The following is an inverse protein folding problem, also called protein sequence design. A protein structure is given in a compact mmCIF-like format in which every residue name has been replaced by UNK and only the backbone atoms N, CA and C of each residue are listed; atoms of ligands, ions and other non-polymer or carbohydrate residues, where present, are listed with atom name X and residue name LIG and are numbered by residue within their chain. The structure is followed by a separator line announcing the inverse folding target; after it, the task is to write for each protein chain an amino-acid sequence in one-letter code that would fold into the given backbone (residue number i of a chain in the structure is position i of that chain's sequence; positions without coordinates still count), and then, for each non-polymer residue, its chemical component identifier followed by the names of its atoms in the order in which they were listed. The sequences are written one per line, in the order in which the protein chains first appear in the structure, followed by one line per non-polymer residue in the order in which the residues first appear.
data_IF_647911820385
#
_entry.id   IF_647911820385
#
_cell.length_a   1.000
_cell.length_b   1.000
_cell.length_c   1.000
_cell.angle_alpha   90.00
_cell.angle_beta   90.00
_cell.angle_gamma   90.00
#
_symmetry.space_group_name_H-M   'P 1'
#
loop_
_entity.id
_entity.type
_entity.pdbx_description
1 polymer ?
#
# COMPACT_ATOMS: atom_id res chain seq x y z
N UNK A 1 -61.80 -3.41 -30.95
CA UNK A 1 -62.35 -3.55 -29.79
C UNK A 1 -62.19 -3.69 -28.66
N UNK A 2 -62.92 -2.86 -27.67
CA UNK A 2 -64.05 -3.27 -26.78
C UNK A 2 -63.54 -4.62 -25.89
N UNK A 3 -63.79 -4.56 -24.52
CA UNK A 3 -64.73 -3.56 -23.81
C UNK A 3 -64.07 -3.62 -22.34
N UNK A 4 -63.72 -2.75 -21.37
CA UNK A 4 -64.93 -2.51 -20.37
C UNK A 4 -65.74 -3.86 -19.95
N UNK A 5 -66.24 -3.49 -18.36
CA UNK A 5 -66.51 -2.44 -17.34
C UNK A 5 -66.20 -2.80 -15.79
N UNK A 6 -65.84 -1.85 -15.15
CA UNK A 6 -66.09 -2.28 -13.40
C UNK A 6 -66.26 -3.52 -12.68
N UNK A 7 -67.01 -3.31 -11.40
CA UNK A 7 -67.35 -2.75 -10.42
C UNK A 7 -67.32 -3.18 -8.62
N UNK A 8 -66.88 -2.28 -7.60
CA UNK A 8 -67.53 -2.33 -6.18
C UNK A 8 -66.76 -2.96 -5.71
N UNK A 9 -66.64 -2.22 -4.57
CA UNK A 9 -66.79 -2.23 -2.49
C UNK A 9 -68.36 -2.41 -2.17
N UNK A 10 -68.58 -1.92 -0.67
CA UNK A 10 -68.57 -2.13 0.29
C UNK A 10 -68.33 -3.48 1.18
N UNK A 11 -68.73 -3.74 2.48
CA UNK A 11 -68.61 -2.81 4.22
C UNK A 11 -68.25 -4.09 4.99
N UNK A 12 -68.17 -3.42 6.49
CA UNK A 12 -67.82 -2.41 6.88
C UNK A 12 -68.44 -2.44 8.72
N UNK A 13 -68.15 -1.88 9.44
CA UNK A 13 -68.49 -1.64 11.36
C UNK A 13 -67.57 -2.29 12.26
N UNK A 14 -66.94 -0.99 12.43
CA UNK A 14 -66.62 -1.21 14.17
C UNK A 14 -65.88 -2.16 14.99
N UNK A 15 -65.61 -1.86 16.26
CA UNK A 15 -66.05 -0.91 16.97
C UNK A 15 -64.55 -0.32 18.51
N UNK A 16 -65.37 0.69 19.06
CA UNK A 16 -64.54 1.67 20.25
C UNK A 16 -63.77 0.86 21.15
N UNK A 17 -62.78 0.96 21.79
CA UNK A 17 -62.42 2.48 21.92
C UNK A 17 -61.73 2.12 23.60
N UNK A 18 -60.45 2.82 23.47
CA UNK A 18 -60.26 3.94 25.22
C UNK A 18 -59.45 4.78 25.71
N UNK A 19 -59.78 6.41 26.28
CA UNK A 19 -58.74 7.59 26.10
C UNK A 19 -58.67 7.39 27.61
N UNK A 20 -57.34 7.99 27.70
CA UNK A 20 -56.78 8.26 29.60
C UNK A 20 -55.59 8.51 28.78
N UNK A 21 -54.85 10.20 28.76
CA UNK A 21 -55.03 11.03 29.52
C UNK A 21 -54.53 11.78 31.04
N UNK A 22 -53.38 11.68 30.99
CA UNK A 22 -52.83 12.63 32.12
C UNK A 22 -51.74 13.65 31.52
N UNK A 23 -51.84 14.99 31.88
CA UNK A 23 -50.76 16.24 31.44
C UNK A 23 -49.95 16.85 32.48
N UNK A 24 -49.05 17.56 32.14
CA UNK A 24 -48.18 18.69 33.17
C UNK A 24 -47.31 17.79 33.48
N UNK A 25 -46.18 18.67 34.22
CA UNK A 25 -46.02 19.99 33.65
C UNK A 25 -44.57 20.42 33.06
N UNK A 26 -44.62 21.66 32.77
CA UNK A 26 -43.51 22.53 31.78
C UNK A 26 -42.63 23.29 33.09
N UNK A 27 -41.32 23.09 32.65
CA UNK A 27 -40.26 24.05 33.26
C UNK A 27 -39.32 24.25 32.72
N UNK A 28 -39.21 25.87 31.89
CA UNK A 28 -38.30 25.96 31.09
C UNK A 28 -37.02 27.11 31.99
N UNK A 29 -35.50 26.37 30.64
CA UNK A 29 -34.90 27.17 31.23
C UNK A 29 -33.98 27.93 29.66
N UNK A 30 -33.63 28.75 29.54
CA UNK A 30 -32.97 29.33 28.41
C UNK A 30 -31.37 28.99 27.90
N UNK A 31 -31.23 28.48 27.29
CA UNK A 31 -29.75 28.43 27.22
C UNK A 31 -29.59 28.98 25.44
N UNK A 32 -28.70 29.62 25.36
CA UNK A 32 -28.03 30.49 23.89
C UNK A 32 -27.62 29.16 22.94
N UNK A 33 -28.26 29.17 21.84
CA UNK A 33 -27.78 28.70 20.37
C UNK A 33 -26.07 28.96 19.97
N UNK A 34 -24.79 28.14 20.82
CA UNK A 34 -23.69 28.71 20.10
C UNK A 34 -22.56 27.25 20.18
N UNK A 35 -23.16 26.07 19.60
CA UNK A 35 -22.18 24.86 20.11
C UNK A 35 -22.55 23.77 19.46
N UNK A 36 -23.13 24.21 17.62
CA UNK A 36 -23.05 22.86 16.89
C UNK A 36 -21.72 22.56 16.27
N UNK A 37 -20.75 22.56 17.25
CA UNK A 37 -19.33 21.73 16.35
C UNK A 37 -19.95 20.16 16.59
N UNK A 38 -19.59 19.15 15.70
CA UNK A 38 -19.75 18.06 16.24
C UNK A 38 -18.49 17.29 16.46
N UNK A 39 -18.38 16.87 17.91
CA UNK A 39 -17.59 16.52 18.63
C UNK A 39 -17.16 15.05 17.06
N UNK A 40 -15.89 14.35 17.68
CA UNK A 40 -15.54 12.95 16.43
C UNK A 40 -16.50 12.09 18.13
N UNK A 41 -17.17 11.67 17.22
CA UNK A 41 -17.64 9.94 18.10
C UNK A 41 -16.63 9.37 18.84
N UNK A 42 -16.51 9.28 20.01
CA UNK A 42 -15.50 8.50 20.69
C UNK A 42 -15.49 7.36 20.06
N UNK A 43 -14.34 7.16 19.81
CA UNK A 43 -14.24 5.24 18.43
C UNK A 43 -14.24 4.44 20.65
N UNK A 44 -15.18 3.94 21.04
CA UNK A 44 -15.39 3.06 21.72
C UNK A 44 -14.71 1.57 20.94
N UNK A 45 -12.97 1.43 21.14
CA UNK A 45 -12.99 0.15 20.90
C UNK A 45 -13.00 -1.25 21.72
N UNK A 46 -14.11 -2.33 20.84
CA UNK A 46 -14.69 -3.29 21.94
C UNK A 46 -13.98 -4.01 22.51
N UNK A 47 -13.25 -4.11 23.92
CA UNK A 47 -12.52 -4.96 24.36
C UNK A 47 -12.40 -6.65 24.44
N UNK A 48 -13.39 -7.11 23.49
CA UNK A 48 -13.38 -8.44 23.30
C UNK A 48 -12.44 -9.04 22.05
N UNK A 49 -11.62 -7.63 21.45
CA UNK A 49 -11.35 -8.09 19.77
C UNK A 49 -9.90 -7.60 19.82
N UNK A 50 -9.06 -8.15 20.58
CA UNK A 50 -7.59 -8.31 20.30
C UNK A 50 -7.26 -8.94 18.72
N UNK A 51 -7.77 -8.10 17.82
CA UNK A 51 -7.42 -8.44 16.51
C UNK A 51 -5.82 -8.32 16.21
N UNK A 52 -5.69 -9.91 15.68
CA UNK A 52 -3.90 -9.84 15.87
C UNK A 52 -3.42 -8.90 14.42
N UNK A 53 -2.26 -8.15 15.02
CA UNK A 53 -2.00 -7.34 13.91
C UNK A 53 -1.97 -7.91 13.39
N UNK A 54 -1.84 -6.95 11.61
CA UNK A 54 -1.98 -7.02 10.23
C UNK A 54 -0.68 -8.09 9.82
N UNK A 55 -0.37 -9.23 9.64
CA UNK A 55 1.05 -10.19 9.93
C UNK A 55 1.72 -9.58 8.82
N UNK A 56 3.08 -9.79 9.71
CA UNK A 56 4.14 -9.89 9.03
C UNK A 56 4.54 -10.77 7.75
N UNK A 57 3.84 -11.64 7.43
CA UNK A 57 3.66 -12.58 6.95
C UNK A 57 2.91 -12.44 5.43
N UNK A 58 1.99 -11.57 5.63
CA UNK A 58 0.59 -10.92 4.77
C UNK A 58 2.08 -10.17 3.78
N UNK A 59 2.66 -9.09 4.37
CA UNK A 59 2.81 -7.81 3.47
C UNK A 59 4.31 -8.34 2.91
N UNK A 60 5.24 -9.18 3.72
CA UNK A 60 6.49 -10.00 2.93
C UNK A 60 5.75 -10.66 1.90
N UNK A 61 4.16 -11.40 2.11
CA UNK A 61 4.03 -12.30 0.98
C UNK A 61 3.55 -10.84 -0.42
N UNK A 62 2.98 -10.53 -0.14
CA UNK A 62 2.80 -9.41 -1.23
C UNK A 62 4.05 -8.52 -1.57
N UNK A 63 5.12 -8.17 -0.67
CA UNK A 63 5.76 -7.74 -1.35
C UNK A 63 7.04 -8.64 -2.35
N UNK A 64 7.19 -9.59 -1.89
CA UNK A 64 7.84 -11.22 -3.07
C UNK A 64 7.17 -11.25 -3.80
N UNK A 65 5.73 -11.80 -3.85
CA UNK A 65 4.95 -11.94 -5.24
C UNK A 65 4.93 -10.68 -6.13
N UNK A 66 4.76 -9.46 -5.48
CA UNK A 66 4.94 -8.27 -6.83
C UNK A 66 6.48 -8.12 -7.24
N UNK A 67 7.69 -8.06 -6.68
CA UNK A 67 9.17 -8.29 -6.71
C UNK A 67 8.96 -9.83 -7.68
N UNK A 68 8.84 -10.61 -7.51
CA UNK A 68 8.22 -12.05 -8.32
C UNK A 68 7.64 -11.62 -10.06
N UNK A 69 6.95 -10.98 -9.73
CA UNK A 69 6.05 -10.48 -11.01
C UNK A 69 6.58 -9.69 -11.89
N UNK A 70 7.55 -8.72 -11.19
CA UNK A 70 8.23 -7.47 -12.07
C UNK A 70 9.37 -8.49 -12.75
N UNK A 71 10.05 -9.43 -12.26
CA UNK A 71 11.14 -10.04 -12.60
C UNK A 71 10.67 -11.20 -14.03
N UNK A 72 9.53 -11.80 -13.71
CA UNK A 72 8.78 -12.73 -15.11
C UNK A 72 8.52 -11.68 -15.73
N UNK A 73 7.67 -10.12 -15.84
CA UNK A 73 7.51 -9.63 -17.32
C UNK A 73 8.52 -8.52 -17.18
N UNK A 74 9.64 -8.21 -16.47
CA UNK A 74 11.40 -7.70 -17.48
C UNK A 74 11.48 -8.85 -17.87
N UNK A 75 11.68 -10.18 -18.00
CA UNK A 75 12.42 -11.26 -17.99
C UNK A 75 11.79 -11.73 -19.48
N UNK A 76 10.52 -12.08 -19.51
CA UNK A 76 9.53 -12.51 -20.62
C UNK A 76 10.00 -12.21 -21.67
N UNK A 77 11.15 -11.22 -22.68
CA UNK A 77 11.78 -10.85 -23.80
C UNK A 77 13.31 -11.26 -23.38
N UNK A 78 13.99 -11.52 -22.67
CA UNK A 78 15.06 -11.39 -22.62
C UNK A 78 15.58 -13.12 -21.89
N UNK A 79 14.79 -14.07 -21.63
CA UNK A 79 14.97 -15.40 -21.72
C UNK A 79 16.79 -15.32 -20.84
N UNK A 80 16.76 -14.64 -19.28
CA UNK A 80 18.44 -14.58 -18.55
C UNK A 80 18.28 -15.80 -17.49
N UNK A 81 18.92 -16.80 -17.67
CA UNK A 81 18.59 -17.92 -16.94
C UNK A 81 18.75 -17.71 -15.57
N UNK A 82 19.75 -16.47 -14.85
CA UNK A 82 20.64 -16.10 -14.05
C UNK A 82 19.09 -15.00 -13.12
N UNK A 83 18.13 -14.98 -14.23
CA UNK A 83 17.09 -14.23 -13.68
C UNK A 83 15.81 -15.02 -13.48
N UNK A 84 15.95 -16.20 -14.18
CA UNK A 84 14.69 -17.48 -14.09
C UNK A 84 15.41 -18.10 -12.56
N UNK A 85 16.34 -17.92 -12.22
CA UNK A 85 17.17 -18.38 -11.40
C UNK A 85 17.00 -17.85 -9.75
N UNK A 86 16.32 -16.49 -10.41
CA UNK A 86 16.29 -15.92 -8.77
C UNK A 86 14.61 -15.83 -8.90
N UNK A 87 13.88 -15.80 -9.64
CA UNK A 87 12.51 -16.01 -9.47
C UNK A 87 12.21 -17.08 -8.85
N UNK A 88 12.96 -18.42 -9.46
CA UNK A 88 12.65 -19.74 -8.71
C UNK A 88 13.28 -19.72 -7.30
N UNK A 89 14.03 -19.09 -6.71
CA UNK A 89 14.94 -18.76 -5.42
C UNK A 89 13.64 -17.88 -4.43
N UNK A 90 13.21 -17.04 -5.45
CA UNK A 90 12.07 -16.29 -5.04
C UNK A 90 10.72 -17.15 -4.56
N UNK A 91 10.09 -17.72 -5.29
CA UNK A 91 9.51 -18.73 -5.23
C UNK A 91 9.16 -19.87 -4.40
N UNK A 92 10.21 -20.24 -4.18
CA UNK A 92 11.00 -21.48 -3.06
C UNK A 92 11.32 -21.01 -1.69
N UNK A 93 11.44 -19.37 -1.37
CA UNK A 93 10.95 -18.75 -0.45
C UNK A 93 9.54 -18.36 -0.27
N UNK A 94 8.89 -18.02 -1.16
CA UNK A 94 6.87 -17.61 -0.78
C UNK A 94 6.44 -19.14 -0.20
N UNK A 95 6.95 -19.95 -0.82
CA UNK A 95 6.05 -21.87 -0.60
C UNK A 95 7.16 -21.36 0.93
N UNK A 96 8.46 -21.64 1.20
CA UNK A 96 8.71 -22.31 2.36
C UNK A 96 7.99 -20.67 3.55
N UNK A 97 7.59 -19.95 3.27
CA UNK A 97 6.60 -18.56 4.29
C UNK A 97 5.30 -18.89 4.26
N UNK A 98 4.45 -19.61 3.26
CA UNK A 98 3.83 -20.30 3.17
C UNK A 98 3.56 -21.10 4.27
N UNK A 99 4.42 -21.89 4.47
CA UNK A 99 4.15 -22.83 5.39
C UNK A 99 4.84 -22.78 7.25
N UNK A 100 4.75 -21.49 7.12
CA UNK A 100 5.06 -20.83 8.45
C UNK A 100 3.90 -20.57 9.10
N UNK A 101 3.53 -20.92 10.60
CA UNK A 101 2.21 -20.36 11.28
C UNK A 101 2.91 -19.00 11.63
N UNK A 102 1.68 -17.92 11.68
CA UNK A 102 1.77 -16.75 12.17
C UNK A 102 2.19 -16.61 13.61
N UNK A 103 3.32 -16.76 13.96
CA UNK A 103 3.68 -16.37 15.46
C UNK A 103 4.90 -16.07 15.60
N UNK A 104 4.86 -15.04 16.95
CA UNK A 104 6.11 -14.13 16.93
C UNK A 104 7.74 -15.11 16.86
N UNK A 105 7.41 -16.22 16.98
CA UNK A 105 8.75 -17.25 17.60
C UNK A 105 9.06 -17.26 15.92
N UNK A 106 8.33 -17.50 14.82
CA UNK A 106 8.47 -17.45 13.29
C UNK A 106 8.82 -16.20 12.66
N UNK A 107 8.82 -15.22 13.34
CA UNK A 107 9.03 -13.91 12.61
C UNK A 107 10.44 -13.61 12.45
N UNK A 108 11.61 -14.00 13.27
CA UNK A 108 12.67 -14.30 12.79
C UNK A 108 13.16 -14.99 11.64
N UNK A 109 12.47 -16.27 11.30
CA UNK A 109 12.61 -17.01 10.03
C UNK A 109 11.94 -16.34 8.99
N UNK A 110 11.02 -15.82 9.04
CA UNK A 110 10.19 -14.83 7.74
C UNK A 110 11.23 -14.08 7.27
N UNK A 111 11.67 -13.30 8.93
CA UNK A 111 13.01 -11.93 8.47
C UNK A 111 14.05 -12.42 7.37
N UNK A 112 14.73 -13.64 7.71
CA UNK A 112 15.36 -14.76 7.17
C UNK A 112 15.11 -14.92 5.20
N UNK A 113 13.85 -15.43 5.23
CA UNK A 113 13.24 -15.69 4.02
C UNK A 113 13.37 -14.36 2.97
N UNK A 114 12.58 -13.60 3.55
CA UNK A 114 12.79 -11.91 3.18
C UNK A 114 13.94 -11.58 2.76
N UNK A 115 14.68 -11.52 3.40
CA UNK A 115 16.12 -11.13 3.35
C UNK A 115 16.82 -11.51 2.46
N UNK A 116 16.76 -13.41 1.75
CA UNK A 116 17.04 -13.60 0.90
C UNK A 116 17.11 -13.79 -0.27
N UNK A 117 15.73 -13.89 -0.74
CA UNK A 117 14.52 -12.96 -1.29
C UNK A 117 14.99 -11.51 -2.17
N UNK A 118 14.88 -10.66 -1.10
CA UNK A 118 15.66 -9.45 -1.45
C UNK A 118 16.97 -8.93 -2.09
N UNK A 119 17.69 -10.03 -1.61
CA UNK A 119 19.30 -10.39 -2.34
C UNK A 119 18.97 -10.56 -3.57
N UNK A 120 17.78 -11.83 -3.93
CA UNK A 120 18.52 -12.33 -5.07
C UNK A 120 17.61 -11.74 -6.08
N UNK A 121 16.39 -11.10 -5.60
CA UNK A 121 15.58 -9.87 -6.20
C UNK A 121 16.45 -8.84 -6.70
N UNK A 122 17.16 -7.71 -6.10
CA UNK A 122 18.36 -7.05 -6.40
C UNK A 122 19.33 -7.30 -7.26
N UNK A 123 19.69 -8.90 -7.10
CA UNK A 123 20.85 -9.15 -8.03
C UNK A 123 20.22 -9.28 -9.21
N UNK A 124 19.37 -10.20 -9.54
CA UNK A 124 18.00 -10.16 -10.90
C UNK A 124 17.52 -8.97 -11.52
N UNK A 125 17.45 -7.84 -10.48
CA UNK A 125 17.18 -6.48 -11.15
C UNK A 125 18.00 -5.80 -11.99
N UNK A 126 19.78 -6.40 -11.13
CA UNK A 126 20.90 -5.67 -11.92
C UNK A 126 20.96 -6.46 -13.07
N UNK A 127 20.81 -7.65 -13.62
CA UNK A 127 20.87 -8.47 -14.78
C UNK A 127 19.82 -8.04 -16.02
N UNK A 128 18.81 -7.38 -15.39
CA UNK A 128 17.98 -6.78 -16.33
C UNK A 128 18.45 -5.68 -16.47
N UNK A 129 18.91 -4.50 -15.90
CA UNK A 129 20.14 -3.19 -16.57
C UNK A 129 20.60 -3.67 -18.38
N UNK A 130 20.36 -2.65 -19.28
CA UNK A 130 20.72 -2.74 -20.50
C UNK A 130 21.71 -1.37 -21.02
N UNK A 131 21.67 -0.21 -19.77
CA UNK A 131 22.67 0.42 -20.01
C UNK A 131 23.70 0.20 -19.52
N UNK A 132 25.05 0.37 -20.20
CA UNK A 132 26.36 -0.26 -20.16
C UNK A 132 26.92 1.08 -18.94
N UNK A 133 26.16 2.15 -18.63
CA UNK A 133 26.67 3.09 -17.87
C UNK A 133 26.43 2.91 -16.49
N UNK A 134 25.53 2.04 -16.00
CA UNK A 134 25.28 1.71 -14.63
C UNK A 134 25.67 0.36 -14.62
N UNK A 135 25.93 -0.10 -13.09
CA UNK A 135 26.09 -1.15 -12.76
C UNK A 135 25.35 -1.19 -11.20
N UNK A 136 24.26 -2.38 -11.05
CA UNK A 136 24.14 -3.01 -9.98
C UNK A 136 24.16 -4.20 -9.24
N UNK A 137 24.30 -4.40 -8.16
CA UNK A 137 24.64 -5.62 -7.81
C UNK A 137 24.05 -5.75 -6.55
N UNK A 138 23.68 -4.83 -5.79
CA UNK A 138 22.95 -5.19 -4.49
C UNK A 138 22.74 -4.02 -4.08
N UNK A 139 21.51 -3.73 -2.86
CA UNK A 139 20.42 -2.72 -2.62
C UNK A 139 21.09 -2.02 -0.94
N UNK A 140 22.33 -1.33 -1.38
CA UNK A 140 22.87 0.08 -0.22
C UNK A 140 21.77 0.90 0.51
N UNK A 141 21.47 0.91 1.41
CA UNK A 141 20.30 1.87 1.64
C UNK A 141 20.78 3.21 2.29
N UNK A 142 21.85 3.49 3.31
CA UNK A 142 22.29 3.95 4.04
C UNK A 142 23.55 4.44 4.04
N UNK A 143 24.62 4.94 3.54
CA UNK A 143 24.21 5.91 2.33
C UNK A 143 24.08 4.62 0.75
N UNK A 144 23.36 5.35 0.47
CA UNK A 144 23.30 4.78 -1.24
C UNK A 144 24.86 4.81 -1.98
N UNK A 145 25.50 4.11 -2.52
CA UNK A 145 26.71 4.10 -2.45
C UNK A 145 26.78 4.01 -4.20
N UNK A 146 25.38 3.73 -5.46
CA UNK A 146 26.29 3.94 -6.37
C UNK A 146 24.62 4.68 -7.29
N UNK A 147 24.99 5.29 -8.67
CA UNK A 147 23.35 6.05 -9.07
C UNK A 147 21.91 5.11 -9.10
N UNK A 148 21.93 3.62 -8.88
CA UNK A 148 21.19 3.10 -9.16
C UNK A 148 20.07 2.88 -7.52
N UNK A 149 21.49 2.66 -7.01
CA UNK A 149 20.98 2.28 -5.10
C UNK A 149 20.38 4.39 -5.07
N UNK A 150 20.57 5.36 -5.70
CA UNK A 150 20.35 6.86 -5.39
C UNK A 150 19.07 6.98 -5.82
N UNK A 151 18.99 6.34 -6.80
CA UNK A 151 17.11 6.98 -7.80
C UNK A 151 16.19 5.85 -7.09
N UNK A 152 16.91 4.31 -6.26
CA UNK A 152 15.87 3.96 -5.59
C UNK A 152 15.78 4.26 -4.57
N UNK A 153 16.42 4.81 -3.96
CA UNK A 153 16.28 5.68 -2.64
C UNK A 153 15.83 6.72 -2.45
N UNK A 154 15.57 7.58 -3.21
CA UNK A 154 14.65 9.03 -3.57
C UNK A 154 13.32 8.32 -4.11
N UNK A 155 13.38 7.36 -5.41
CA UNK A 155 11.78 6.79 -5.63
C UNK A 155 10.83 6.26 -4.04
N UNK A 156 11.79 5.41 -3.11
CA UNK A 156 11.23 5.11 -1.83
C UNK A 156 10.90 6.24 -0.81
N UNK A 157 11.46 7.05 -0.90
CA UNK A 157 11.45 8.22 0.12
C UNK A 157 10.06 9.35 -0.69
N UNK A 158 9.76 9.60 -2.02
CA UNK A 158 8.71 9.64 -2.22
C UNK A 158 7.47 8.71 -2.48
N UNK A 159 7.89 7.37 -2.33
CA UNK A 159 6.43 6.53 -2.53
C UNK A 159 6.16 6.49 -1.19
N UNK A 160 6.84 6.82 -0.06
CA UNK A 160 6.84 6.24 1.65
C UNK A 160 5.84 8.29 1.91
N UNK A 161 6.43 9.13 1.46
CA UNK A 161 5.47 10.24 1.72
C UNK A 161 4.37 10.00 1.34
N UNK A 162 4.20 9.53 -0.29
CA UNK A 162 2.79 9.76 -0.42
C UNK A 162 1.69 8.72 0.40
N UNK A 163 2.53 7.20 0.91
CA UNK A 163 1.41 6.39 1.56
C UNK A 163 1.00 7.12 3.02
N UNK A 164 2.33 7.82 3.95
CA UNK A 164 2.18 8.40 4.70
C UNK A 164 0.82 9.67 4.36
N UNK A 165 0.74 10.41 3.76
CA UNK A 165 0.34 11.26 3.37
C UNK A 165 -1.83 10.67 2.90
N UNK A 166 -1.82 9.74 2.50
CA UNK A 166 -3.14 8.72 2.35
C UNK A 166 -3.41 8.18 3.52
N UNK A 167 -2.72 7.22 4.60
CA UNK A 167 -3.16 7.58 5.94
C UNK A 167 -3.68 8.20 6.92
N UNK A 168 -2.78 9.74 6.31
CA UNK A 168 -3.96 10.92 7.22
C UNK A 168 -4.75 10.89 6.77
N UNK A 169 -4.85 11.25 5.16
CA UNK A 169 -6.48 11.54 4.87
C UNK A 169 -6.90 10.50 5.02
N UNK A 170 -7.42 9.34 5.01
CA UNK A 170 -7.81 8.25 5.43
C UNK A 170 -8.35 8.39 7.05
N UNK A 171 -7.51 9.01 7.70
CA UNK A 171 -7.41 8.92 9.72
C UNK A 171 -7.09 7.91 10.32
N UNK A 172 -6.18 7.65 9.62
CA UNK A 172 -5.35 6.17 10.60
C UNK A 172 -4.11 6.97 10.95
N UNK A 173 -3.81 6.77 11.96
CA UNK A 173 -2.37 6.86 12.96
C UNK A 173 -1.37 5.92 12.32
N UNK A 174 -0.24 6.67 11.43
CA UNK A 174 0.82 5.94 10.98
C UNK A 174 1.62 5.76 11.83
N UNK A 175 2.20 5.80 12.78
CA UNK A 175 2.94 4.78 13.98
C UNK A 175 1.94 3.81 14.53
N UNK A 176 1.53 3.08 14.12
CA UNK A 176 0.75 2.07 14.36
C UNK A 176 1.06 1.30 13.13
N UNK A 177 2.64 0.67 13.85
CA UNK A 177 2.54 -0.60 12.56
C UNK A 177 3.18 -1.84 13.08
N UNK A 178 2.97 -2.97 12.50
CA UNK A 178 3.07 -4.24 12.30
C UNK A 178 4.29 -5.08 12.35
N UNK A 179 5.34 -5.03 11.01
CA UNK A 179 6.28 -5.66 10.60
C UNK A 179 7.51 -4.91 11.29
N UNK A 180 7.48 -3.48 11.68
CA UNK A 180 8.93 -2.53 11.67
C UNK A 180 8.97 -1.99 13.05
N UNK A 181 8.50 -3.06 14.39
CA UNK A 181 8.57 -2.49 15.73
C UNK A 181 9.76 -2.01 16.17
N UNK A 182 9.80 -1.10 16.14
CA UNK A 182 10.82 -0.21 16.41
C UNK A 182 10.22 0.83 18.18
N UNK A 183 12.01 0.84 18.82
CA UNK A 183 11.18 2.07 20.02
C UNK A 183 11.39 3.17 19.60
N UNK A 184 11.49 3.71 18.18
CA UNK A 184 11.43 5.03 17.54
C UNK A 184 10.20 5.16 17.03
N UNK A 185 9.41 6.49 16.88
CA UNK A 185 8.14 7.04 16.50
C UNK A 185 8.31 7.30 14.72
N UNK A 186 9.10 6.11 14.52
CA UNK A 186 8.86 6.67 12.72
C UNK A 186 7.26 6.15 12.41
N UNK A 187 7.04 6.10 11.17
CA UNK A 187 5.56 5.80 10.36
C UNK A 187 5.66 4.70 10.16
N UNK A 188 5.56 3.27 11.36
CA UNK A 188 5.96 2.09 10.90
C UNK A 188 4.70 1.15 9.29
N UNK A 189 3.46 2.00 9.95
CA UNK A 189 2.64 1.73 9.23
C UNK A 189 2.69 2.27 7.28
N UNK A 190 3.25 3.26 7.69
CA UNK A 190 3.68 3.69 6.15
C UNK A 190 4.76 2.78 5.79
N UNK A 191 6.15 2.82 6.32
CA UNK A 191 6.73 1.58 5.68
C UNK A 191 6.12 0.36 5.39
N UNK A 192 4.99 -0.45 5.90
CA UNK A 192 4.72 -1.36 6.30
C UNK A 192 3.96 -1.57 4.73
N UNK A 193 2.51 -0.90 4.81
CA UNK A 193 2.01 -0.62 3.45
C UNK A 193 3.02 -0.05 2.15
N UNK A 194 4.01 0.41 2.11
CA UNK A 194 4.93 0.94 1.11
C UNK A 194 5.42 -0.42 0.26
N UNK A 195 5.52 -1.19 1.07
CA UNK A 195 6.44 -2.82 0.58
C UNK A 195 5.79 -3.05 -0.57
N UNK A 196 4.40 -3.46 -0.42
CA UNK A 196 3.17 -4.12 -1.47
C UNK A 196 4.13 -3.09 -3.29
N UNK A 197 4.14 -2.02 -2.69
CA UNK A 197 4.42 -0.91 -4.02
C UNK A 197 5.64 -0.51 -4.42
N UNK A 198 7.00 -1.19 -4.10
CA UNK A 198 8.08 -0.68 -4.33
C UNK A 198 8.42 -1.54 -5.97
N UNK A 199 8.38 -2.48 -5.48
CA UNK A 199 8.64 -3.35 -7.21
C UNK A 199 7.82 -2.87 -8.39
N UNK A 200 5.90 -2.33 -8.23
CA UNK A 200 5.24 -2.07 -8.89
C UNK A 200 5.56 0.00 -9.40
N UNK A 201 5.77 0.24 -8.22
CA UNK A 201 5.86 1.79 -9.09
C UNK A 201 7.43 2.04 -8.55
N UNK A 202 8.25 2.13 -7.73
CA UNK A 202 9.48 2.37 -8.20
C UNK A 202 10.47 2.09 -8.80
N UNK A 203 10.62 0.43 -8.34
CA UNK A 203 11.60 -0.48 -9.22
C UNK A 203 11.72 -0.60 -10.63
N UNK A 204 10.35 -0.63 -11.06
CA UNK A 204 9.93 -0.76 -12.81
C UNK A 204 10.39 0.91 -12.78
N UNK A 205 10.04 2.01 -12.25
CA UNK A 205 10.54 3.01 -12.61
C UNK A 205 11.65 3.32 -13.08
N UNK A 206 12.65 3.12 -11.79
CA UNK A 206 14.02 2.97 -12.38
C UNK A 206 14.94 2.52 -12.76
N UNK A 207 14.29 1.24 -13.35
CA UNK A 207 14.81 0.33 -14.67
C UNK A 207 14.48 1.11 -16.00
N UNK A 208 13.49 1.30 -15.80
CA UNK A 208 12.48 1.82 -17.39
C UNK A 208 13.67 3.38 -17.67
N UNK A 209 13.65 4.13 -16.70
CA UNK A 209 14.65 5.42 -16.67
C UNK A 209 15.90 5.03 -17.15
N UNK A 210 16.70 3.84 -16.61
CA UNK A 210 18.17 3.98 -16.21
C UNK A 210 18.32 3.44 -17.89
N UNK A 211 17.53 2.03 -18.03
CA UNK A 211 17.43 1.29 -19.58
C UNK A 211 16.93 2.27 -20.62
N UNK A 212 16.36 3.76 -20.63
CA UNK A 212 16.10 4.59 -21.41
C UNK A 212 16.77 5.62 -21.75
N UNK A 213 18.03 5.42 -20.82
CA UNK A 213 19.09 6.67 -20.99
C UNK A 213 18.54 8.04 -20.85
N UNK A 214 17.43 8.02 -19.88
CA UNK A 214 16.93 9.07 -19.20
C UNK A 214 17.77 10.02 -18.09
N UNK A 215 18.94 8.99 -17.47
CA UNK A 215 19.62 9.51 -16.88
C UNK A 215 21.15 8.89 -17.48
N UNK A 216 22.54 9.67 -17.10
CA UNK A 216 23.60 9.32 -17.33
C UNK A 216 24.94 9.73 -16.40
N UNK A 217 26.07 8.95 -16.41
CA UNK A 217 26.54 9.18 -14.62
C UNK A 217 26.70 11.11 -13.99
N UNK A 218 26.79 11.65 -15.34
CA UNK A 218 26.79 13.11 -14.70
C UNK A 218 26.14 13.75 -14.35
N UNK A 219 24.31 13.38 -13.97
CA UNK A 219 23.54 13.50 -13.35
C UNK A 219 23.68 13.04 -11.83
N UNK A 220 24.84 12.61 -11.62
CA UNK A 220 25.10 12.29 -9.95
C UNK A 220 26.41 12.73 -9.44
N UNK A 221 26.11 12.92 -8.33
CA UNK A 221 27.36 13.09 -7.55
C UNK A 221 28.52 11.89 -7.32
N UNK A 222 29.82 12.95 -7.18
CA UNK A 222 30.79 11.54 -6.82
C UNK A 222 30.55 11.10 -5.44
N UNK A 223 31.26 10.39 -5.09
CA UNK A 223 30.63 9.79 -3.75
C UNK A 223 31.03 10.57 -2.51
N UNK A 224 30.53 11.17 -1.70
CA UNK A 224 31.09 11.74 -0.48
C UNK A 224 32.08 10.94 0.14
N UNK A 225 32.46 11.57 1.56
CA UNK A 225 32.91 11.42 2.55
C UNK A 225 32.65 10.03 3.57
N UNK A 226 31.26 9.14 2.71
CA UNK A 226 30.98 8.09 3.76
C UNK A 226 30.61 7.35 2.21
N UNK A 227 30.98 7.54 1.17
CA UNK A 227 30.78 6.92 0.27
C UNK A 227 29.46 7.03 -0.70
N UNK A 228 28.50 8.27 -0.15
CA UNK A 228 27.49 8.48 -0.36
C UNK A 228 27.15 9.10 -1.85
N UNK A 229 26.35 8.74 -3.00
CA UNK A 229 26.17 8.85 -4.24
C UNK A 229 24.62 9.68 -3.92
N UNK A 230 24.61 10.54 -4.77
CA UNK A 230 23.17 11.46 -4.77
C UNK A 230 23.21 11.95 -6.31
N UNK A 231 21.74 12.63 -6.15
CA UNK A 231 21.20 12.63 -7.82
C UNK A 231 21.71 14.62 -7.44
N UNK A 232 22.07 15.27 -8.48
CA UNK A 232 22.19 16.48 -9.02
C UNK A 232 20.62 16.77 -8.83
N UNK A 233 20.62 18.36 -8.70
CA UNK A 233 19.22 18.75 -8.71
C UNK A 233 18.67 19.24 -10.13
N UNK A 234 18.96 19.35 -10.92
CA UNK A 234 18.78 18.99 -12.13
C UNK A 234 17.60 17.60 -12.52
N UNK A 235 18.90 16.55 -12.11
CA UNK A 235 18.34 15.09 -12.16
C UNK A 235 17.29 14.83 -10.51
N UNK A 236 17.54 15.60 -9.73
CA UNK A 236 16.27 15.69 -8.79
C UNK A 236 14.91 15.79 -8.98
N UNK A 237 15.19 17.02 -9.98
CA UNK A 237 13.63 17.34 -10.75
C UNK A 237 12.38 16.71 -11.77
N UNK A 238 13.80 16.13 -12.83
CA UNK A 238 13.77 15.04 -13.64
C UNK A 238 13.06 13.64 -13.10
N UNK A 239 13.90 13.58 -12.25
CA UNK A 239 13.35 12.11 -11.30
C UNK A 239 11.97 12.64 -10.71
N UNK A 240 11.85 13.21 -10.16
CA UNK A 240 10.43 13.47 -9.43
C UNK A 240 8.82 13.83 -10.87
N UNK A 241 9.58 14.67 -11.52
CA UNK A 241 8.53 14.57 -12.54
C UNK A 241 8.09 13.08 -13.09
N UNK A 242 9.00 12.03 -13.55
CA UNK A 242 8.76 10.92 -13.82
C UNK A 242 8.03 10.34 -12.69
N UNK A 243 8.38 10.06 -11.79
CA UNK A 243 7.69 9.75 -10.13
C UNK A 243 6.35 10.21 -10.47
N UNK A 244 6.24 11.70 -10.62
CA UNK A 244 4.49 11.64 -10.45
C UNK A 244 4.01 11.22 -11.97
N UNK A 245 4.45 11.04 -13.05
CA UNK A 245 3.64 10.08 -14.12
C UNK A 245 3.21 9.04 -13.85
N UNK A 246 4.22 8.20 -12.88
CA UNK A 246 4.09 7.08 -12.53
C UNK A 246 2.94 6.92 -11.60
N UNK A 247 2.61 7.77 -10.34
CA UNK A 247 1.88 8.02 -9.88
C UNK A 247 0.41 8.18 -10.64
N UNK A 248 0.43 8.59 -11.60
CA UNK A 248 -0.59 8.97 -12.34
C UNK A 248 -1.42 7.82 -13.38
N UNK A 249 -0.20 6.73 -13.73
CA UNK A 249 -0.81 6.04 -14.60
C UNK A 249 -1.85 4.90 -14.10
N UNK A 250 -3.20 5.04 -15.11
CA UNK A 250 -3.96 3.94 -14.38
C UNK A 250 -3.94 2.03 -14.21
N UNK A 251 -4.26 1.74 -13.19
CA UNK A 251 -3.75 0.92 -13.13
C UNK A 251 -5.42 -0.22 -12.53
N UNK A 252 -5.59 -1.26 -12.41
CA UNK A 252 -6.86 -2.40 -12.25
C UNK A 252 -6.18 -2.56 -10.45
N UNK A 253 -7.09 -2.50 -9.89
CA UNK A 253 -7.17 -2.66 -8.43
C UNK A 253 -8.76 -3.48 -8.17
N UNK A 254 -8.98 -4.60 -7.21
CA UNK A 254 -10.40 -5.81 -6.92
C UNK A 254 -11.25 -4.29 -6.46
N UNK A 255 -11.35 -3.49 -5.61
CA UNK A 255 -11.97 -2.34 -5.19
C UNK A 255 -12.43 -1.33 -6.06
N UNK A 256 -12.22 -1.36 -7.29
CA UNK A 256 -12.38 -0.24 -8.10
C UNK A 256 -12.57 -0.87 -9.88
N UNK A 257 -14.22 -0.63 -9.81
CA UNK A 257 -14.58 -1.12 -11.27
C UNK A 257 -14.27 -0.77 -12.68
N UNK A 258 -13.06 0.20 -12.52
CA UNK A 258 -12.50 0.92 -13.87
C UNK A 258 -11.01 0.98 -13.10
N UNK A 259 -9.87 0.88 -14.03
CA UNK A 259 -8.24 1.37 -13.66
C UNK A 259 -8.40 2.45 -13.26
N UNK A 260 -7.75 2.76 -12.39
CA UNK A 260 -7.25 4.09 -11.32
C UNK A 260 -6.10 4.46 -11.43
N UNK A 261 -5.81 5.65 -11.21
CA UNK A 261 -4.29 6.11 -10.77
C UNK A 261 -3.56 5.11 -9.69
N UNK A 262 -2.30 5.25 -9.68
CA UNK A 262 -1.79 4.27 -8.84
C UNK A 262 -1.79 5.00 -7.42
N UNK A 263 -1.81 6.30 -7.63
CA UNK A 263 -2.20 7.11 -6.11
C UNK A 263 -3.70 7.02 -5.37
N UNK A 264 -4.55 6.58 -6.18
CA UNK A 264 -5.66 5.96 -5.94
C UNK A 264 -5.66 4.54 -5.69
N UNK A 265 -4.81 3.95 -6.31
CA UNK A 265 -4.59 2.42 -5.99
C UNK A 265 -4.28 2.27 -4.25
N UNK A 266 -3.07 2.86 -4.31
CA UNK A 266 -2.53 3.18 -2.38
C UNK A 266 -3.13 3.80 -1.62
N UNK A 267 -4.52 4.75 -1.76
CA UNK A 267 -5.52 4.90 -1.58
C UNK A 267 -6.65 3.65 -1.12
N UNK A 268 -7.10 3.09 -2.31
CA UNK A 268 -7.94 2.08 -1.75
C UNK A 268 -6.99 0.86 -1.00
N UNK A 269 -6.06 0.72 -0.70
CA UNK A 269 -5.29 -0.24 -0.27
C UNK A 269 -5.03 0.16 0.84
N UNK A 270 -4.93 1.64 1.60
CA UNK A 270 -5.34 1.84 3.12
C UNK A 270 -6.98 1.91 3.08
N UNK A 271 -7.83 2.18 2.15
CA UNK A 271 -8.88 1.88 2.49
C UNK A 271 -9.29 0.37 2.83
N UNK A 272 -8.99 -0.89 2.14
CA UNK A 272 -8.50 -1.97 2.56
C UNK A 272 -8.06 -2.26 4.00
N UNK A 273 -7.16 -1.84 4.42
CA UNK A 273 -6.41 -1.83 6.10
C UNK A 273 -7.33 -1.51 7.04
N UNK A 274 -7.88 0.06 6.35
CA UNK A 274 -9.03 0.53 7.21
C UNK A 274 -9.70 -0.53 7.98
N UNK A 275 -10.49 -1.18 6.96
CA UNK A 275 -11.87 -2.04 6.56
C UNK A 275 -11.34 -3.09 7.70
N UNK A 276 -9.99 -3.60 7.57
CA UNK A 276 -9.70 -4.68 8.33
C UNK A 276 -9.04 -4.74 9.82
N UNK A 277 -9.64 -3.81 10.13
CA UNK A 277 -9.39 -2.95 11.39
C UNK A 277 -10.64 -2.52 11.98
N UNK A 278 -11.49 -2.55 11.31
CA UNK A 278 -12.96 -1.74 11.65
C UNK A 278 -14.08 -3.10 11.69
N UNK A 279 -13.67 -3.66 10.21
CA UNK A 279 -14.63 -4.90 10.08
C UNK A 279 -14.54 -6.14 10.47
N UNK A 280 -13.14 -6.86 10.96
CA UNK A 280 -12.92 -8.13 11.27
C UNK A 280 -12.46 -9.09 9.49
N UNK A 281 -12.62 -7.66 8.94
CA UNK A 281 -12.51 -8.34 6.95
C UNK A 281 -10.99 -8.73 6.78
N UNK A 282 -10.52 -10.04 6.41
CA UNK A 282 -8.62 -10.28 6.50
C UNK A 282 -8.55 -9.17 5.36
N UNK A 283 -7.27 -8.91 5.32
CA UNK A 283 -6.57 -8.02 4.35
C UNK A 283 -5.99 -8.30 3.60
N UNK A 284 -6.40 -8.56 1.98
CA UNK A 284 -5.53 -8.90 1.08
C UNK A 284 -4.36 -7.62 0.55
N UNK A 285 -3.38 -8.33 0.88
CA UNK A 285 -2.31 -7.35 -0.05
C UNK A 285 -1.97 -7.08 -1.28
N UNK A 286 -1.85 -5.67 -1.78
CA UNK A 286 -1.56 -5.63 -3.25
C UNK A 286 -1.24 -6.63 -3.76
N UNK A 287 -1.85 -7.41 -5.06
CA UNK A 287 -1.03 -7.83 -6.23
C UNK A 287 -1.20 -7.49 -7.53
N UNK A 288 0.26 -6.65 -8.14
CA UNK A 288 -0.24 -6.40 -9.54
C UNK A 288 -0.07 -7.24 -10.55
N UNK A 289 -1.58 -7.07 -11.31
CA UNK A 289 -2.07 -7.95 -11.75
C UNK A 289 -1.17 -7.37 -13.49
N UNK A 290 -0.83 -8.48 -14.14
CA UNK A 290 0.16 -7.58 -15.28
C UNK A 290 0.13 -7.37 -16.16
#
# INVERSE_FOLDING_TARGET
MKNDIFLQHPTDIANRSLVRTTQLAESSSNQHPSSLIPQPSSLSLHPSAFIPHLSSFLLANGKLWNSKQLLLKLNRRRGLARVEDAIAGIERNLGAIAQLEDTAANLAQLRGYEGVAAARYFSALGQLITNKAFTFNQRTRRPPTDPVNSLLSFGYTLLFNNVLSLLRVEGLSPYLGNLHRSERHEAQLAFDLMEEFRSPVVDMLVLKLINQQVFNPDDFTPPNATGGVYLTDPARRRFLQEFERRMMLAIRHPDAAKSVPYRQTIQLQVRRYKQSLLEAVPYETFRRLT
#
